data_IF_961101890541
#
_entry.id   IF_961101890541
#
_cell.length_a   1.000
_cell.length_b   1.000
_cell.length_c   1.000
_cell.angle_alpha   90.00
_cell.angle_beta   90.00
_cell.angle_gamma   90.00
#
_symmetry.space_group_name_H-M   'P 1'
#
loop_
_entity.id
_entity.type
_entity.pdbx_description
1 polymer ?
#
# COMPACT_ATOMS: atom_id res chain seq x y z
N UNK A 1 42.89 13.66 -21.01
CA UNK A 1 43.10 12.92 -19.23
C UNK A 1 42.76 14.65 -18.79
N UNK A 2 41.09 14.42 -18.11
CA UNK A 2 40.68 15.83 -17.24
C UNK A 2 40.67 15.58 -15.91
N UNK A 3 41.04 15.81 -15.06
CA UNK A 3 41.65 14.98 -13.76
C UNK A 3 40.25 15.93 -13.25
N UNK A 4 39.62 15.06 -12.75
CA UNK A 4 38.39 15.54 -11.91
C UNK A 4 39.02 16.54 -10.34
N UNK A 5 38.42 17.79 -10.25
CA UNK A 5 38.56 18.67 -8.54
C UNK A 5 38.41 17.49 -7.88
N UNK A 6 39.44 17.53 -6.56
CA UNK A 6 38.29 17.05 -5.65
C UNK A 6 37.12 17.32 -4.63
N UNK A 7 36.41 16.30 -4.27
CA UNK A 7 35.31 16.74 -3.79
C UNK A 7 35.52 17.25 -2.45
N UNK A 8 35.68 18.56 -2.01
CA UNK A 8 35.32 19.60 -0.74
C UNK A 8 34.72 18.59 0.14
N UNK A 9 35.23 18.06 1.47
CA UNK A 9 34.29 17.52 2.31
C UNK A 9 33.66 18.72 2.74
N UNK A 10 32.35 18.54 3.41
CA UNK A 10 31.31 19.49 3.60
C UNK A 10 31.47 20.23 4.85
N UNK A 11 32.36 19.48 5.85
CA UNK A 11 33.39 19.86 6.92
C UNK A 11 34.01 21.12 7.24
N UNK A 12 35.24 20.95 5.97
CA UNK A 12 35.87 22.25 5.82
C UNK A 12 35.32 23.47 5.14
N UNK A 13 34.25 23.35 4.94
CA UNK A 13 33.83 24.96 4.20
C UNK A 13 32.39 24.93 5.14
N UNK A 14 32.40 24.50 6.26
CA UNK A 14 31.18 25.07 7.49
C UNK A 14 32.47 25.52 8.38
N UNK A 15 33.71 24.96 8.60
CA UNK A 15 34.27 25.62 9.54
C UNK A 15 34.91 26.76 9.00
N UNK A 16 35.11 26.80 7.99
CA UNK A 16 35.76 27.96 7.24
C UNK A 16 34.60 29.30 7.30
N UNK A 17 33.51 28.60 6.86
CA UNK A 17 32.49 29.53 6.84
C UNK A 17 32.10 30.34 8.81
N UNK A 18 32.51 29.81 9.62
CA UNK A 18 32.48 29.78 11.19
C UNK A 18 33.53 31.14 11.23
N UNK A 19 34.56 30.66 11.23
CA UNK A 19 35.61 31.44 11.33
C UNK A 19 35.38 32.90 10.58
N UNK A 20 35.27 32.46 9.52
CA UNK A 20 34.91 34.37 8.62
C UNK A 20 34.06 35.33 9.32
N UNK A 21 32.79 34.45 9.81
CA UNK A 21 32.01 35.22 10.20
C UNK A 21 32.02 35.31 11.90
N UNK A 22 32.67 34.90 12.35
CA UNK A 22 33.53 35.45 13.66
C UNK A 22 34.24 36.55 13.59
N UNK A 23 35.29 36.57 12.68
CA UNK A 23 35.87 37.32 12.14
C UNK A 23 35.01 39.04 12.16
N UNK A 24 34.23 38.54 10.67
CA UNK A 24 33.18 39.83 10.75
C UNK A 24 32.76 40.49 12.05
N UNK A 25 32.01 39.50 12.69
CA UNK A 25 31.47 39.68 14.11
C UNK A 25 32.54 40.43 14.91
N UNK A 26 33.49 40.54 14.80
CA UNK A 26 34.54 41.33 15.32
C UNK A 26 34.91 42.03 15.01
N UNK A 27 34.65 42.38 14.08
CA UNK A 27 35.17 44.11 13.42
C UNK A 27 33.70 44.55 12.98
N UNK A 28 32.28 44.13 13.66
CA UNK A 28 31.19 45.25 13.97
C UNK A 28 30.58 45.43 12.17
N UNK A 29 31.08 44.18 11.43
CA UNK A 29 30.21 43.97 10.21
C UNK A 29 29.06 43.25 9.76
N UNK A 30 28.63 42.75 11.46
CA UNK A 30 27.53 41.49 11.76
C UNK A 30 27.23 41.51 12.97
N UNK A 31 25.74 41.76 13.47
CA UNK A 31 25.29 42.03 14.45
C UNK A 31 25.45 40.53 15.24
N UNK A 32 25.38 40.53 16.35
CA UNK A 32 25.39 39.36 17.32
C UNK A 32 24.26 38.46 17.44
N UNK A 33 23.35 39.25 16.98
CA UNK A 33 21.72 38.74 16.58
C UNK A 33 21.39 38.01 15.70
N UNK A 34 22.40 38.62 14.40
CA UNK A 34 22.82 38.09 12.85
C UNK A 34 23.56 36.47 13.07
N UNK A 35 24.38 36.61 13.91
CA UNK A 35 25.35 35.76 13.91
C UNK A 35 24.72 34.14 14.64
N UNK A 36 24.32 34.35 16.34
CA UNK A 36 23.50 33.84 16.78
C UNK A 36 22.45 32.93 15.72
N UNK A 37 21.86 33.60 15.00
CA UNK A 37 20.51 33.40 14.21
C UNK A 37 20.86 32.20 13.06
N UNK A 38 22.16 32.28 12.37
CA UNK A 38 23.08 31.44 11.57
C UNK A 38 23.96 30.28 12.16
N UNK A 39 23.98 30.88 14.00
CA UNK A 39 24.43 29.83 14.31
C UNK A 39 23.29 28.22 14.91
N UNK A 40 21.95 28.96 14.90
CA UNK A 40 20.71 28.40 15.65
C UNK A 40 19.85 27.42 14.15
N UNK A 41 20.65 28.42 12.97
CA UNK A 41 19.98 27.39 11.73
C UNK A 41 21.14 26.41 11.23
N UNK A 42 22.49 26.45 11.68
CA UNK A 42 23.17 25.82 11.35
C UNK A 42 22.86 24.08 11.93
N UNK A 43 22.59 24.70 13.46
CA UNK A 43 22.10 23.30 14.11
C UNK A 43 21.10 22.41 14.24
N UNK A 44 20.02 23.78 13.57
CA UNK A 44 18.78 22.46 13.10
C UNK A 44 18.82 22.25 11.43
N UNK A 45 19.57 22.71 10.37
CA UNK A 45 20.41 21.82 9.64
C UNK A 45 20.56 20.61 9.86
N UNK A 46 21.90 20.83 10.62
CA UNK A 46 22.66 19.26 10.74
C UNK A 46 21.52 18.63 12.61
N UNK A 47 20.46 18.66 12.52
CA UNK A 47 19.44 17.70 13.00
C UNK A 47 18.52 17.13 12.31
N UNK A 48 18.59 18.28 10.92
CA UNK A 48 17.68 17.37 10.11
C UNK A 48 18.36 16.43 8.96
N UNK A 49 19.41 17.00 8.86
CA UNK A 49 20.39 15.97 8.23
C UNK A 49 20.59 14.09 8.80
N UNK A 50 21.18 14.68 10.38
CA UNK A 50 20.90 13.13 11.35
C UNK A 50 19.86 12.78 10.87
N UNK A 51 18.48 12.99 11.02
CA UNK A 51 16.98 12.19 11.42
C UNK A 51 16.57 11.66 9.98
N UNK A 52 17.16 12.86 8.75
CA UNK A 52 17.15 11.97 7.35
C UNK A 52 18.03 10.88 7.17
N UNK A 53 19.61 11.13 7.92
CA UNK A 53 20.26 9.50 7.61
C UNK A 53 19.52 8.38 8.07
N UNK A 54 18.98 8.43 9.25
CA UNK A 54 18.30 8.05 10.39
C UNK A 54 16.87 6.97 9.61
N UNK A 55 16.21 7.85 8.99
CA UNK A 55 15.12 7.20 8.04
C UNK A 55 15.57 6.91 6.78
N UNK A 56 16.59 6.59 5.96
CA UNK A 56 17.31 6.44 5.21
C UNK A 56 17.90 4.93 5.24
N UNK A 57 18.86 4.68 6.90
CA UNK A 57 19.10 3.49 7.03
C UNK A 57 17.41 2.59 7.62
N UNK A 58 16.99 2.82 7.57
CA UNK A 58 15.53 2.42 8.47
C UNK A 58 14.78 2.25 6.97
N UNK A 59 14.43 2.89 6.11
CA UNK A 59 13.89 2.85 5.31
C UNK A 59 14.58 1.65 4.41
N UNK A 60 16.23 1.10 4.06
CA UNK A 60 17.41 0.71 3.56
C UNK A 60 16.82 -0.84 3.96
N UNK A 61 16.79 -0.69 5.74
CA UNK A 61 16.37 -2.19 6.21
C UNK A 61 15.01 -2.56 5.98
N UNK A 62 14.13 -2.33 5.86
CA UNK A 62 12.35 -2.15 5.85
C UNK A 62 12.88 -2.68 4.17
N UNK A 63 12.81 -1.98 3.40
CA UNK A 63 13.31 -3.00 1.95
C UNK A 63 13.94 -4.04 1.62
N UNK A 64 15.03 -4.33 2.21
CA UNK A 64 15.70 -5.48 2.63
C UNK A 64 14.58 -6.45 3.44
N UNK A 65 13.72 -6.45 4.33
CA UNK A 65 12.72 -7.41 5.13
C UNK A 65 12.12 -7.93 4.14
N UNK A 66 11.17 -6.84 3.10
CA UNK A 66 10.14 -7.62 2.69
C UNK A 66 10.54 -7.76 1.17
N UNK A 67 11.45 -6.96 0.68
CA UNK A 67 11.63 -7.78 -0.76
C UNK A 67 13.05 -8.94 -1.28
N UNK A 68 13.71 -9.18 0.08
CA UNK A 68 14.87 -9.88 0.23
C UNK A 68 16.46 -9.62 -0.03
N UNK A 69 16.35 -8.70 -1.19
CA UNK A 69 17.42 -8.15 -1.08
C UNK A 69 17.69 -6.96 -0.86
N UNK A 70 19.30 -6.55 -1.43
CA UNK A 70 20.06 -5.30 -0.86
C UNK A 70 19.03 -4.33 -1.40
N UNK A 71 18.71 -2.94 -0.89
CA UNK A 71 18.40 -1.81 -1.42
C UNK A 71 19.55 -1.32 -2.45
N UNK A 72 19.18 -0.75 -3.47
CA UNK A 72 19.59 0.20 -4.66
C UNK A 72 19.98 1.36 -3.77
N UNK A 73 21.55 1.67 -4.24
CA UNK A 73 22.20 2.89 -3.56
C UNK A 73 21.51 4.35 -4.80
N UNK A 74 20.67 4.04 -5.69
CA UNK A 74 20.26 5.02 -5.98
C UNK A 74 18.74 4.68 -6.72
N UNK A 75 17.54 5.54 -6.52
CA UNK A 75 16.51 5.20 -7.22
C UNK A 75 16.06 5.71 -7.69
N UNK A 76 15.73 5.83 -9.08
CA UNK A 76 15.26 6.30 -10.48
C UNK A 76 13.43 7.19 -10.17
N UNK A 77 13.48 7.91 -9.61
CA UNK A 77 12.12 8.91 -9.28
C UNK A 77 11.43 9.29 -10.63
N UNK A 78 11.96 9.66 -11.63
CA UNK A 78 11.46 9.92 -12.99
C UNK A 78 10.74 8.45 -13.42
N UNK A 79 11.03 7.25 -12.60
CA UNK A 79 10.25 6.20 -13.43
C UNK A 79 9.24 6.24 -12.58
N UNK A 80 8.05 6.94 -13.56
CA UNK A 80 6.60 5.96 -13.12
C UNK A 80 5.94 5.44 -14.42
N UNK A 81 5.72 3.92 -13.92
CA UNK A 81 5.06 2.71 -14.74
C UNK A 81 3.81 3.51 -15.22
N UNK A 82 3.56 3.10 -16.57
CA UNK A 82 1.82 3.55 -17.70
C UNK A 82 0.88 3.07 -16.94
N UNK A 83 0.46 2.92 -15.51
CA UNK A 83 -0.74 2.46 -14.93
C UNK A 83 -1.85 3.49 -16.16
N UNK A 84 -2.53 2.27 -15.74
CA UNK A 84 -4.03 2.16 -16.53
C UNK A 84 -5.15 2.73 -15.24
N UNK A 85 -4.67 4.20 -15.13
CA UNK A 85 -5.69 4.18 -13.78
C UNK A 85 -7.18 4.77 -14.81
N UNK A 86 -8.19 4.75 -13.81
CA UNK A 86 -9.56 5.01 -14.39
C UNK A 86 -10.14 6.33 -14.36
N UNK A 87 -10.95 6.77 -15.26
CA UNK A 87 -10.57 8.70 -15.66
C UNK A 87 -11.63 9.25 -15.05
N UNK A 88 -12.67 8.61 -13.72
CA UNK A 88 -13.83 8.88 -12.95
C UNK A 88 -13.55 7.53 -11.80
N UNK A 89 -14.42 8.50 -10.85
CA UNK A 89 -15.05 7.82 -10.08
C UNK A 89 -16.03 6.53 -10.26
N UNK A 90 -16.88 6.74 -10.89
CA UNK A 90 -18.09 5.70 -11.58
C UNK A 90 -17.01 4.40 -12.46
N UNK A 91 -16.02 4.87 -13.08
CA UNK A 91 -16.02 4.03 -14.06
C UNK A 91 -14.67 3.15 -12.61
N UNK A 92 -13.97 3.65 -11.48
CA UNK A 92 -13.30 3.14 -10.73
C UNK A 92 -14.08 2.14 -10.14
N UNK A 93 -15.55 2.13 -9.56
CA UNK A 93 -16.20 1.74 -8.41
C UNK A 93 -16.37 0.81 -9.75
N UNK A 94 -17.47 0.94 -10.76
CA UNK A 94 -17.53 -0.44 -11.62
C UNK A 94 -16.75 -1.33 -12.04
N UNK A 95 -15.70 -1.04 -12.19
CA UNK A 95 -14.46 -2.05 -11.96
C UNK A 95 -14.33 -2.71 -10.85
N UNK A 96 -14.52 -2.41 -9.66
CA UNK A 96 -14.59 -2.64 -8.34
C UNK A 96 -15.38 -3.65 -7.87
N UNK A 97 -16.39 -3.06 -8.19
CA UNK A 97 -17.20 -4.47 -8.00
C UNK A 97 -17.55 -5.59 -8.87
N UNK A 98 -16.88 -5.55 -10.06
CA UNK A 98 -16.04 -6.69 -11.09
C UNK A 98 -15.09 -7.59 -10.51
N UNK A 99 -14.07 -6.57 -10.48
CA UNK A 99 -13.27 -7.65 -10.11
C UNK A 99 -12.31 -7.16 -8.58
N UNK A 100 -13.05 -6.76 -7.71
CA UNK A 100 -12.39 -6.55 -6.35
C UNK A 100 -12.39 -8.19 -5.53
N UNK A 101 -11.26 -8.63 -4.97
CA UNK A 101 -11.02 -10.00 -4.88
C UNK A 101 -12.10 -10.25 -3.18
N UNK A 102 -12.05 -9.21 -3.13
CA UNK A 102 -12.90 -9.11 -1.36
C UNK A 102 -14.30 -9.12 -1.39
N UNK A 103 -14.94 -8.86 -2.59
CA UNK A 103 -16.52 -8.78 -2.90
C UNK A 103 -16.69 -10.23 -3.66
N UNK A 104 -15.56 -10.67 -4.25
CA UNK A 104 -15.79 -11.57 -5.19
C UNK A 104 -16.13 -13.10 -4.12
N UNK A 105 -15.00 -13.12 -3.31
CA UNK A 105 -15.08 -13.84 -1.80
C UNK A 105 -16.20 -13.60 -1.34
N UNK A 106 -16.82 -12.61 -0.62
CA UNK A 106 -18.25 -12.59 -0.34
C UNK A 106 -19.25 -13.05 -1.14
N UNK A 107 -19.36 -12.93 -2.43
CA UNK A 107 -20.31 -13.87 -3.12
C UNK A 107 -20.38 -15.05 -3.49
N UNK A 108 -18.93 -15.66 -3.39
CA UNK A 108 -19.25 -17.03 -3.22
C UNK A 108 -19.01 -17.77 -2.05
N UNK A 109 -18.97 -17.20 -1.04
CA UNK A 109 -19.26 -17.65 0.01
C UNK A 109 -20.98 -17.78 0.17
N UNK A 110 -21.44 -16.72 -0.01
CA UNK A 110 -22.69 -16.76 0.02
C UNK A 110 -23.40 -17.79 -0.99
N UNK A 111 -23.05 -17.75 -2.06
CA UNK A 111 -23.15 -18.92 -2.92
C UNK A 111 -22.95 -20.44 -2.32
N UNK A 112 -21.62 -20.43 -1.24
CA UNK A 112 -21.73 -21.75 -0.71
C UNK A 112 -23.01 -22.01 0.20
N UNK A 113 -23.52 -20.80 0.69
CA UNK A 113 -24.11 -20.90 2.16
C UNK A 113 -25.73 -21.08 1.08
N UNK A 114 -25.97 -20.86 -0.31
CA UNK A 114 -27.35 -21.09 -0.65
C UNK A 114 -26.94 -22.49 -1.48
N UNK A 115 -26.61 -23.07 -1.45
CA UNK A 115 -26.13 -24.44 -1.70
C UNK A 115 -26.14 -25.39 -0.58
N UNK A 116 -25.78 -24.90 0.92
CA UNK A 116 -25.59 -25.42 2.09
C UNK A 116 -27.45 -25.69 2.44
N UNK A 117 -27.99 -24.42 2.27
CA UNK A 117 -29.39 -25.06 2.10
C UNK A 117 -30.41 -25.20 1.15
N UNK A 118 -29.45 -25.59 -0.26
CA UNK A 118 -30.10 -26.79 -0.73
C UNK A 118 -30.06 -28.02 -0.33
N UNK A 119 -28.64 -28.38 0.14
CA UNK A 119 -27.93 -30.08 0.41
C UNK A 119 -29.35 -29.81 1.77
N UNK A 120 -29.52 -29.04 2.41
CA UNK A 120 -30.01 -28.93 3.80
C UNK A 120 -31.68 -29.60 3.29
N UNK A 121 -32.41 -28.90 2.91
CA UNK A 121 -33.33 -29.03 2.49
C UNK A 121 -33.64 -30.67 1.47
N UNK A 122 -32.69 -31.24 0.89
CA UNK A 122 -32.31 -32.24 0.10
C UNK A 122 -32.33 -33.40 1.46
N UNK A 123 -31.99 -33.32 2.25
CA UNK A 123 -32.16 -34.17 3.75
C UNK A 123 -33.53 -34.35 4.10
N UNK A 124 -34.55 -33.75 3.41
CA UNK A 124 -35.92 -34.03 4.11
C UNK A 124 -36.65 -35.03 2.43
N UNK A 125 -35.88 -35.35 1.41
CA UNK A 125 -36.07 -36.13 0.43
C UNK A 125 -35.60 -37.73 1.14
N UNK A 126 -36.19 -38.58 0.19
CA UNK A 126 -35.89 -39.80 -0.26
C UNK A 126 -34.63 -40.10 -0.59
N UNK A 127 -33.62 -40.63 0.05
CA UNK A 127 -32.07 -41.28 -0.49
C UNK A 127 -32.10 -42.55 -0.88
N UNK A 128 -31.50 -42.78 -2.09
CA UNK A 128 -31.31 -44.01 -2.12
C UNK A 128 -29.76 -44.25 -2.58
N UNK A 129 -29.51 -45.84 -2.51
CA UNK A 129 -27.62 -46.04 -2.25
C UNK A 129 -28.24 -47.39 -2.96
N UNK A 130 -27.29 -47.57 -4.13
CA UNK A 130 -26.45 -49.18 -4.78
C UNK A 130 -25.68 -49.17 -3.85
N UNK A 131 -25.37 -50.28 -3.20
CA UNK A 131 -23.63 -50.81 -3.07
C UNK A 131 -23.90 -52.13 -3.66
N UNK A 132 -22.63 -52.85 -4.22
CA UNK A 132 -22.24 -53.90 -4.24
C UNK A 132 -20.94 -54.36 -3.84
N UNK A 133 -20.80 -55.25 -3.31
CA UNK A 133 -19.94 -56.30 -2.35
C UNK A 133 -19.50 -57.10 -2.81
N UNK A 134 -18.35 -57.37 -2.82
CA UNK A 134 -17.70 -58.58 -2.76
C UNK A 134 -16.85 -58.98 -1.74
N UNK A 135 -16.85 -60.07 -0.93
CA UNK A 135 -16.05 -60.74 0.19
C UNK A 135 -15.22 -62.05 0.17
N UNK A 136 -14.47 -62.32 -0.30
CA UNK A 136 -13.70 -63.19 -0.56
C UNK A 136 -12.78 -63.88 0.77
N UNK A 137 -13.62 -65.09 1.89
CA UNK A 137 -12.81 -65.40 2.92
C UNK A 137 -11.93 -66.33 2.80
N UNK A 138 -10.62 -66.34 3.33
CA UNK A 138 -10.49 -68.07 3.24
C UNK A 138 -9.84 -68.73 4.59
N UNK A 139 -10.12 -69.88 4.72
CA UNK A 139 -10.06 -70.79 6.25
C UNK A 139 -11.30 -69.78 6.58
N UNK A 140 -12.58 -70.15 6.40
CA UNK A 140 -13.63 -69.61 6.64
C UNK A 140 -13.95 -70.40 8.16
N UNK A 141 -13.89 -72.01 7.84
CA UNK A 141 -14.06 -72.78 8.86
C UNK A 141 -13.76 -74.19 9.01
N UNK A 142 -13.63 -75.09 9.26
CA UNK A 142 -13.06 -76.39 9.12
C UNK A 142 -13.05 -77.33 8.28
N UNK A 143 -14.59 -76.60 7.62
CA UNK A 143 -15.03 -78.03 6.43
C UNK A 143 -15.33 -76.94 5.47
N UNK A 144 -14.99 -75.61 5.42
CA UNK A 144 -14.85 -74.69 4.21
C UNK A 144 -13.89 -73.56 4.36
N UNK A 145 -12.48 -74.07 2.99
CA UNK A 145 -11.75 -73.73 3.32
C UNK A 145 -11.76 -71.92 2.41
N UNK A 146 -12.82 -71.63 1.33
CA UNK A 146 -12.81 -70.33 0.67
C UNK A 146 -14.53 -70.50 0.39
N UNK A 147 -14.90 -68.82 0.87
CA UNK A 147 -16.26 -68.72 0.83
C UNK A 147 -16.22 -67.31 0.23
N UNK A 148 -16.31 -67.26 -1.52
CA UNK A 148 -17.07 -66.19 -1.88
C UNK A 148 -18.76 -65.27 -2.31
N UNK A 149 -18.75 -64.32 -2.00
CA UNK A 149 -19.77 -63.82 -1.46
C UNK A 149 -20.07 -62.70 -2.14
N UNK A 150 -21.02 -62.00 -3.53
CA UNK A 150 -21.51 -61.37 -3.80
C UNK A 150 -22.60 -60.94 -3.43
N UNK A 151 -23.03 -59.25 -2.95
CA UNK A 151 -24.23 -58.57 -2.76
C UNK A 151 -24.24 -57.85 -3.57
N UNK A 152 -25.52 -57.53 -3.96
CA UNK A 152 -26.12 -56.57 -4.50
C UNK A 152 -26.81 -55.82 -3.49
N UNK A 153 -26.93 -54.81 -3.08
CA UNK A 153 -27.85 -54.52 -2.29
C UNK A 153 -28.67 -52.92 -2.78
N UNK A 154 -29.67 -52.45 -2.61
CA UNK A 154 -30.24 -51.18 -3.01
C UNK A 154 -31.50 -50.81 -1.61
N UNK A 155 -30.77 -49.52 -1.38
CA UNK A 155 -31.58 -49.29 0.33
C UNK A 155 -32.54 -48.12 -0.47
N UNK A 156 -33.91 -47.58 -0.11
CA UNK A 156 -34.57 -46.38 -0.28
C UNK A 156 -34.84 -46.48 1.11
N UNK A 157 -33.99 -44.92 1.90
CA UNK A 157 -34.68 -44.37 3.04
C UNK A 157 -35.03 -43.09 2.76
N UNK A 158 -36.46 -42.89 3.56
CA UNK A 158 -36.96 -41.52 3.42
C UNK A 158 -37.09 -41.45 4.78
N UNK A 159 -36.01 -40.24 5.71
CA UNK A 159 -36.71 -39.70 6.90
C UNK A 159 -38.18 -38.87 7.27
N UNK A 160 -39.30 -39.78 7.19
CA UNK A 160 -40.59 -38.85 7.34
C UNK A 160 -40.41 -38.02 8.77
N UNK A 161 -39.55 -38.60 9.97
CA UNK A 161 -39.94 -38.27 11.21
C UNK A 161 -38.82 -38.45 12.12
N UNK A 162 -38.12 -37.15 12.65
CA UNK A 162 -36.37 -37.56 13.67
C UNK A 162 -36.55 -36.18 14.36
N UNK A 163 -37.90 -36.39 14.75
CA UNK A 163 -38.09 -35.57 16.26
C UNK A 163 -37.72 -33.65 15.69
N UNK A 164 -38.11 -32.92 14.60
CA UNK A 164 -37.44 -31.82 14.31
C UNK A 164 -36.54 -31.65 13.86
N UNK A 165 -35.34 -32.41 13.84
CA UNK A 165 -34.25 -32.65 13.71
C UNK A 165 -33.72 -31.82 12.04
N UNK A 166 -34.21 -32.64 11.52
CA UNK A 166 -34.35 -31.86 10.15
C UNK A 166 -34.71 -30.38 9.50
N UNK A 167 -36.18 -30.16 10.15
CA UNK A 167 -37.00 -28.81 9.99
C UNK A 167 -35.77 -27.58 10.67
N UNK A 168 -35.13 -28.37 11.59
CA UNK A 168 -34.22 -27.33 12.51
C UNK A 168 -32.95 -27.35 11.50
N UNK A 169 -32.28 -28.03 10.87
CA UNK A 169 -31.06 -27.74 10.17
C UNK A 169 -31.27 -27.17 8.99
N UNK A 170 -32.43 -27.09 8.52
CA UNK A 170 -32.92 -25.94 7.19
C UNK A 170 -33.60 -24.67 7.88
N UNK A 171 -33.45 -24.85 9.14
CA UNK A 171 -33.69 -23.16 9.56
C UNK A 171 -32.25 -22.94 9.66
N UNK A 172 -31.58 -23.72 10.08
CA UNK A 172 -30.18 -23.01 10.62
C UNK A 172 -29.51 -22.81 9.50
N UNK A 173 -29.74 -23.31 8.05
CA UNK A 173 -28.83 -23.31 6.94
C UNK A 173 -29.37 -22.11 6.29
N UNK A 174 -31.09 -21.59 6.81
CA UNK A 174 -31.41 -20.89 6.10
C UNK A 174 -30.99 -19.38 6.70
N UNK A 175 -30.96 -19.63 8.04
CA UNK A 175 -30.46 -18.03 8.59
C UNK A 175 -29.09 -17.82 8.47
N UNK A 176 -28.32 -18.88 8.20
CA UNK A 176 -26.53 -19.21 7.26
C UNK A 176 -26.53 -17.90 6.03
N UNK A 177 -27.56 -18.67 5.64
CA UNK A 177 -27.33 -17.89 4.25
C UNK A 177 -28.11 -16.45 4.07
N UNK A 178 -29.11 -15.76 5.02
CA UNK A 178 -29.12 -14.68 5.65
C UNK A 178 -27.50 -14.00 6.40
N UNK A 179 -27.50 -14.38 6.57
CA UNK A 179 -26.23 -13.82 7.38
C UNK A 179 -25.09 -13.38 6.53
N UNK A 180 -25.10 -14.40 5.55
CA UNK A 180 -24.11 -14.55 4.22
C UNK A 180 -24.12 -13.05 3.30
N UNK A 181 -25.61 -13.13 2.67
CA UNK A 181 -26.41 -12.02 2.52
C UNK A 181 -26.02 -10.52 3.25
N UNK A 182 -25.97 -10.30 4.26
CA UNK A 182 -26.16 -9.11 5.24
C UNK A 182 -24.38 -8.95 4.74
N UNK A 183 -23.48 -10.27 5.01
CA UNK A 183 -22.08 -9.79 4.97
C UNK A 183 -21.91 -9.11 3.24
N UNK A 184 -22.18 -9.93 2.31
CA UNK A 184 -22.06 -9.92 1.22
C UNK A 184 -22.63 -8.23 0.77
N UNK A 185 -23.47 -7.85 1.19
CA UNK A 185 -24.09 -6.34 1.41
C UNK A 185 -23.26 -5.21 1.62
N UNK A 186 -22.65 -5.93 3.20
CA UNK A 186 -22.14 -4.63 3.89
C UNK A 186 -20.26 -4.48 3.16
N UNK A 187 -19.98 -6.14 2.46
CA UNK A 187 -18.87 -5.74 1.93
C UNK A 187 -18.43 -4.82 0.55
N UNK A 188 -20.02 -5.02 -0.19
CA UNK A 188 -20.53 -4.20 -1.14
C UNK A 188 -20.15 -2.89 -0.83
N UNK A 189 -21.03 -2.37 0.34
CA UNK A 189 -20.76 -0.96 0.58
C UNK A 189 -19.36 -0.14 1.10
N UNK A 190 -18.04 -1.45 1.78
CA UNK A 190 -17.30 -1.24 2.21
C UNK A 190 -16.48 -0.78 1.23
N UNK A 191 -16.66 -1.60 0.04
CA UNK A 191 -15.74 -1.44 -1.57
C UNK A 191 -16.36 -0.68 -1.94
N UNK A 192 -17.39 0.11 -2.14
CA UNK A 192 -17.15 1.63 -2.91
C UNK A 192 -16.75 2.20 -1.76
N UNK A 193 -17.04 2.47 0.06
CA UNK A 193 -16.11 3.64 0.32
C UNK A 193 -14.81 3.47 0.34
N UNK A 194 -14.27 2.32 0.48
CA UNK A 194 -12.52 2.04 0.17
C UNK A 194 -12.10 2.50 -1.31
N UNK A 195 -12.80 2.50 -2.28
CA UNK A 195 -12.46 2.63 -3.83
C UNK A 195 -12.99 4.41 -3.49
N UNK A 196 -13.79 4.80 -3.16
CA UNK A 196 -13.86 6.30 -3.61
C UNK A 196 -12.50 7.21 -2.38
N UNK A 197 -12.38 6.64 -1.60
CA UNK A 197 -11.54 7.31 -0.79
C UNK A 197 -9.85 7.11 -1.42
N UNK A 198 -9.84 5.70 -2.21
CA UNK A 198 -8.62 5.94 -2.80
C UNK A 198 -8.59 7.05 -3.85
N UNK A 199 -9.72 6.72 -4.73
CA UNK A 199 -10.14 7.79 -5.74
C UNK A 199 -10.01 9.60 -5.33
N UNK A 200 -9.88 9.48 -4.33
CA UNK A 200 -9.91 10.89 -3.67
C UNK A 200 -8.82 11.01 -3.11
N UNK A 201 -7.83 9.94 -2.64
CA UNK A 201 -6.25 10.42 -1.99
C UNK A 201 -5.89 10.08 -3.60
N UNK A 202 -5.77 9.63 -4.44
CA UNK A 202 -5.22 9.87 -5.91
C UNK A 202 -5.38 11.33 -6.48
N UNK A 203 -6.84 11.74 -6.71
CA UNK A 203 -7.03 12.83 -7.46
C UNK A 203 -6.43 14.41 -6.76
N UNK A 204 -6.10 14.11 -5.16
CA UNK A 204 -5.43 15.16 -4.25
C UNK A 204 -4.18 15.15 -4.37
N UNK A 205 -3.23 13.68 -4.32
CA UNK A 205 -2.44 13.53 -4.49
C UNK A 205 -1.64 13.90 -5.90
N UNK A 206 -2.42 13.87 -6.83
CA UNK A 206 -2.12 14.62 -8.33
C UNK A 206 -1.89 16.09 -7.98
N UNK A 207 -3.37 16.65 -7.17
CA UNK A 207 -3.05 18.08 -7.40
C UNK A 207 -1.95 18.60 -6.13
N UNK A 208 -1.58 18.24 -5.33
CA UNK A 208 0.07 18.15 -4.29
C UNK A 208 1.14 17.98 -5.16
N UNK A 209 1.05 17.22 -5.66
CA UNK A 209 2.41 17.05 -6.83
C UNK A 209 2.38 18.24 -7.93
N UNK A 210 1.76 19.10 -8.99
CA UNK A 210 1.52 19.99 -9.66
C UNK A 210 2.11 21.22 -8.48
N UNK A 211 1.02 21.50 -7.03
CA UNK A 211 1.44 22.62 -6.55
C UNK A 211 2.80 22.78 -6.01
N UNK A 212 2.87 21.27 -5.59
CA UNK A 212 4.69 21.39 -4.84
C UNK A 212 5.72 21.39 -6.51
N UNK A 213 5.37 21.20 -7.36
CA UNK A 213 6.46 21.41 -8.03
C UNK A 213 6.48 22.54 -8.68
N UNK A 214 5.44 23.62 -9.06
CA UNK A 214 5.46 25.23 -9.05
C UNK A 214 6.27 25.86 -7.64
N UNK A 215 5.57 25.51 -6.43
CA UNK A 215 6.51 26.03 -5.48
C UNK A 215 8.04 25.92 -5.92
N UNK A 216 8.23 24.60 -5.81
CA UNK A 216 9.96 24.07 -5.66
C UNK A 216 10.31 25.29 -6.75
N UNK A 217 10.20 25.11 -8.40
CA UNK A 217 10.62 26.18 -9.33
C UNK A 217 10.23 27.71 -8.50
N UNK A 218 9.44 28.09 -8.59
CA UNK A 218 9.44 29.50 -7.50
C UNK A 218 10.91 29.37 -6.28
N UNK A 219 10.75 28.69 -5.47
CA UNK A 219 11.91 29.21 -4.44
C UNK A 219 13.16 28.10 -5.09
N UNK A 220 13.44 27.62 -6.31
CA UNK A 220 14.73 27.90 -7.10
C UNK A 220 15.44 29.32 -7.97
N UNK A 221 14.02 30.21 -8.35
CA UNK A 221 14.34 31.31 -8.81
C UNK A 221 14.44 31.92 -7.82
N UNK A 222 13.56 32.12 -6.85
CA UNK A 222 13.77 33.31 -5.73
C UNK A 222 15.16 32.63 -4.67
N UNK A 223 15.39 31.73 -4.83
CA UNK A 223 16.81 31.53 -3.88
C UNK A 223 18.44 31.99 -5.20
N UNK A 224 18.05 31.48 -6.49
CA UNK A 224 18.65 32.14 -7.23
C UNK A 224 19.12 33.92 -7.14
N UNK A 225 17.76 34.34 -7.40
CA UNK A 225 17.72 36.00 -7.36
C UNK A 225 18.49 36.53 -5.96
N UNK A 226 18.14 36.20 -4.74
CA UNK A 226 18.29 36.43 -3.58
C UNK A 226 20.42 36.29 -3.24
N UNK A 227 20.46 34.96 -3.70
CA UNK A 227 22.05 34.79 -3.82
C UNK A 227 22.68 35.93 -4.49
N UNK A 228 22.61 35.95 -6.11
CA UNK A 228 22.83 37.08 -6.85
C UNK A 228 22.99 37.99 -6.03
N UNK A 229 21.44 38.83 -5.38
CA UNK A 229 21.51 40.12 -5.30
C UNK A 229 23.40 40.18 -3.67
N UNK A 230 22.88 39.34 -2.93
CA UNK A 230 23.70 39.33 -1.85
C UNK A 230 24.90 38.95 -2.57
N UNK A 231 25.63 38.59 -3.25
CA UNK A 231 26.96 38.67 -3.69
C UNK A 231 27.37 39.65 -4.92
N UNK A 232 26.29 40.85 -5.25
CA UNK A 232 26.43 41.69 -5.84
C UNK A 232 26.91 42.72 -5.12
N UNK A 233 26.06 42.65 -3.78
CA UNK A 233 26.44 43.80 -2.74
C UNK A 233 24.98 44.67 -2.60
N UNK A 234 23.91 44.48 -3.11
CA UNK A 234 22.78 44.81 -3.42
C UNK A 234 21.64 44.75 -2.20
N UNK A 235 22.18 45.46 -0.73
CA UNK A 235 21.22 45.54 0.25
C UNK A 235 20.18 44.04 0.81
N UNK A 236 20.74 43.04 0.67
CA UNK A 236 20.24 41.35 0.97
C UNK A 236 21.00 41.32 2.23
N UNK A 237 20.74 40.45 3.49
CA UNK A 237 20.76 40.19 4.15
C UNK A 237 21.19 38.70 4.16
N UNK A 238 22.60 38.54 5.11
CA UNK A 238 22.63 37.08 5.52
C UNK A 238 21.44 35.73 5.88
N UNK A 239 20.89 36.47 6.52
CA UNK A 239 19.39 35.76 7.29
C UNK A 239 18.69 35.48 6.02
N UNK A 240 18.33 36.47 5.02
CA UNK A 240 17.40 36.22 3.54
C UNK A 240 17.53 35.13 3.13
N UNK A 241 19.27 35.16 2.47
CA UNK A 241 19.69 34.32 2.01
C UNK A 241 20.08 32.45 3.00
N UNK A 242 19.71 32.18 4.45
CA UNK A 242 19.73 31.47 5.09
C UNK A 242 18.28 31.34 5.01
N UNK A 243 17.07 31.98 4.55
CA UNK A 243 15.80 31.58 4.77
C UNK A 243 15.08 31.59 3.29
N UNK A 244 15.78 31.90 2.46
CA UNK A 244 15.64 31.50 0.70
C UNK A 244 15.94 30.23 0.57
N UNK A 245 17.48 30.00 1.13
CA UNK A 245 18.23 27.90 0.69
C UNK A 245 17.26 27.00 1.91
N UNK A 246 16.72 27.42 3.36
CA UNK A 246 16.04 26.53 4.02
C UNK A 246 14.56 26.40 3.31
N UNK A 247 14.27 27.44 2.50
CA UNK A 247 12.64 27.33 1.77
C UNK A 247 12.96 26.18 0.71
N UNK A 248 14.04 26.37 -0.14
CA UNK A 248 14.43 25.71 -1.43
C UNK A 248 14.27 24.27 -0.75
N UNK A 249 15.41 24.32 0.45
CA UNK A 249 15.45 22.55 1.19
C UNK A 249 13.89 22.22 1.27
N UNK A 250 12.89 22.36 1.98
CA UNK A 250 12.10 22.14 2.27
C UNK A 250 11.24 22.29 1.24
N UNK A 251 11.12 22.94 0.11
CA UNK A 251 10.22 22.64 -1.01
C UNK A 251 10.42 22.16 -2.23
N UNK A 252 12.13 20.98 -2.19
CA UNK A 252 12.89 20.15 -2.72
C UNK A 252 12.03 18.94 -1.73
N UNK A 253 12.26 18.57 -0.58
CA UNK A 253 11.86 17.61 0.47
C UNK A 253 10.26 17.65 0.12
N UNK A 254 9.83 18.95 -0.01
CA UNK A 254 8.01 18.17 0.07
C UNK A 254 7.36 18.07 -1.77
N UNK A 255 8.53 18.46 -2.49
CA UNK A 255 8.23 18.03 -3.92
C UNK A 255 8.92 16.45 -4.21
N UNK A 256 9.79 15.84 -3.66
CA UNK A 256 10.18 14.67 -3.39
C UNK A 256 9.15 13.68 -2.74
N UNK A 257 8.81 14.42 -1.60
CA UNK A 257 7.52 13.31 -0.56
C UNK A 257 6.10 13.34 -1.23
N UNK A 258 5.75 13.94 -2.36
CA UNK A 258 4.66 14.40 -3.43
C UNK A 258 4.86 13.63 -4.02
N UNK A 259 5.89 13.26 -4.82
CA UNK A 259 6.30 12.07 -5.73
C UNK A 259 5.85 11.20 -5.25
N UNK A 260 6.71 10.72 -4.01
CA UNK A 260 6.48 9.41 -4.12
C UNK A 260 5.06 9.22 -3.51
N UNK A 261 4.36 10.09 -2.77
CA UNK A 261 3.03 9.75 -2.66
C UNK A 261 1.78 9.51 -3.20
N UNK A 262 1.93 10.54 -4.50
CA UNK A 262 1.11 10.67 -6.08
C UNK A 262 1.08 8.45 -6.22
N UNK A 263 2.94 7.73 -6.14
CA UNK A 263 2.94 6.83 -6.67
C UNK A 263 2.26 5.90 -6.09
N UNK A 264 2.59 6.15 -4.76
CA UNK A 264 1.72 5.55 -3.75
C UNK A 264 -0.14 5.12 -3.69
N UNK A 265 -0.56 6.18 -4.14
CA UNK A 265 -1.82 6.38 -4.35
C UNK A 265 -1.87 6.21 -5.86
N UNK A 266 -1.64 5.91 -6.93
CA UNK A 266 -1.75 5.33 -7.90
C UNK A 266 -2.13 3.27 -7.74
N UNK A 267 -1.14 2.79 -6.97
CA UNK A 267 -0.70 1.49 -6.71
C UNK A 267 -2.06 1.10 -5.30
N UNK A 268 -2.55 2.14 -4.77
CA UNK A 268 -3.40 2.10 -3.76
C UNK A 268 -5.18 2.06 -4.40
N UNK A 269 -5.09 2.88 -5.24
CA UNK A 269 -6.19 2.79 -6.16
C UNK A 269 -6.52 1.63 -7.04
N UNK A 270 -5.38 1.01 -7.37
CA UNK A 270 -5.31 -0.04 -8.58
C UNK A 270 -5.61 -1.30 -7.71
N UNK A 271 -5.18 -1.44 -6.48
CA UNK A 271 -5.61 -2.71 -5.28
C UNK A 271 -6.39 -2.34 -4.57
N UNK A 272 -7.08 -1.01 -4.78
CA UNK A 272 -8.65 -0.89 -4.03
C UNK A 272 -9.72 -1.44 -4.92
N UNK A 273 -9.74 -0.97 -6.27
CA UNK A 273 -9.99 -1.63 -7.82
C UNK A 273 -10.32 -3.54 -7.73
N UNK A 274 -8.82 -4.32 -7.28
CA UNK A 274 -8.60 -5.37 -7.58
C UNK A 274 -7.90 -5.29 -9.26
N UNK A 275 -7.40 -3.93 -9.62
CA UNK A 275 -6.99 -4.25 -11.23
C UNK A 275 -5.30 -4.12 -11.24
N UNK A 276 -4.91 -4.29 -9.67
CA UNK A 276 -3.48 -4.61 -9.62
C UNK A 276 -2.94 -5.93 -10.14
N UNK A 277 -2.54 -5.65 -11.31
CA UNK A 277 -1.96 -6.81 -12.08
C UNK A 277 -0.51 -6.55 -12.27
N UNK A 278 0.81 -7.51 -12.61
CA UNK A 278 1.73 -7.42 -13.64
C UNK A 278 2.16 -6.55 -15.03
N UNK A 279 0.63 -7.09 -15.60
CA UNK A 279 0.47 -6.71 -17.01
C UNK A 279 0.22 -5.29 -16.63
N UNK A 280 -0.41 -4.83 -15.79
CA UNK A 280 -0.80 -3.12 -16.04
C UNK A 280 0.31 -2.29 -15.43
N UNK A 281 1.61 -2.99 -15.01
CA UNK A 281 2.97 -2.27 -14.60
C UNK A 281 3.94 -2.22 -16.00
N UNK A 282 3.79 -1.43 -16.96
CA UNK A 282 4.30 -1.73 -18.25
C UNK A 282 5.26 0.00 -18.48
#
# INVERSE_FOLDING_TARGET
MIRRPPRSTPLYSSAASDVYKRQRLDRGEISLTDFAQSESSLAGAQAKLITARNELISGKKNFQKIIGSKSPEEIDLSFFPNLAIPNTLSTATAIAEQTNPRLNLAKLDLEIAKRELFVARGDLAPSAKLSYSRKENKDFSTTVDEREQEEVKATLTWPIFKGGKNLSSVKKAKFKMEEKQLIFDDVSEQVQIDTANAWTTYSASKGILDATRAQLKAAEIANEGITLEYDTGNKRTTLEVIQSRTLLLDSRTSYAKAQKDFAIAQFNLLASIGDLHLDNIK
#
